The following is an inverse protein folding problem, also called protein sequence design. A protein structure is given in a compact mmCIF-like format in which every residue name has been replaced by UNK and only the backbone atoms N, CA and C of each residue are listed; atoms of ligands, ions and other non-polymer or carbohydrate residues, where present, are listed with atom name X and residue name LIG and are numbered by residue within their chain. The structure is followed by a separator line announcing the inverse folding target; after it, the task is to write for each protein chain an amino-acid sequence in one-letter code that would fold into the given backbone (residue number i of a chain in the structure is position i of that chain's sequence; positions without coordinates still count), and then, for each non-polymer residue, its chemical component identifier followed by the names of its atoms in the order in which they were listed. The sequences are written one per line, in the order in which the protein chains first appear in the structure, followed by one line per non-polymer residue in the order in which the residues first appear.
data_IF_191432517403
#
_entry.id   IF_191432517403
#
_cell.length_a   1.000
_cell.length_b   1.000
_cell.length_c   1.000
_cell.angle_alpha   90.00
_cell.angle_beta   90.00
_cell.angle_gamma   90.00
#
_symmetry.space_group_name_H-M   'P 1'
#
loop_
_entity.id
_entity.type
_entity.pdbx_description
1 polymer ?
#
# COMPACT_ATOMS: atom_id res chain seq x y z
N UNK A 1 7.23 20.88 -11.17
CA UNK A 1 7.64 19.24 -11.23
C UNK A 1 6.61 18.39 -10.93
N UNK A 2 6.89 16.61 -11.76
CA UNK A 2 5.72 16.58 -11.72
C UNK A 2 5.11 15.82 -10.62
N UNK A 3 4.21 14.84 -10.26
CA UNK A 3 3.83 13.60 -9.71
C UNK A 3 4.92 12.62 -10.29
N UNK A 4 5.56 11.70 -9.25
CA UNK A 4 5.71 10.54 -9.22
C UNK A 4 4.85 9.51 -10.40
N UNK A 5 5.03 9.01 -11.57
CA UNK A 5 4.41 8.16 -12.19
C UNK A 5 3.86 6.62 -11.69
N UNK A 6 2.77 6.95 -11.99
CA UNK A 6 2.27 5.45 -11.46
C UNK A 6 3.10 4.38 -12.01
N UNK A 7 3.36 3.42 -11.51
CA UNK A 7 3.88 2.21 -12.15
C UNK A 7 3.39 1.20 -11.55
N UNK A 8 3.64 -0.43 -12.60
CA UNK A 8 3.52 -1.80 -12.09
C UNK A 8 3.88 -2.10 -10.81
N UNK A 9 3.21 -2.66 -9.45
CA UNK A 9 4.10 -2.77 -8.30
C UNK A 9 4.81 -4.03 -8.91
N UNK A 10 4.63 -4.93 -9.74
CA UNK A 10 5.84 -5.73 -10.09
C UNK A 10 7.01 -5.21 -10.73
N UNK A 11 6.82 -3.79 -11.34
CA UNK A 11 8.38 -3.40 -11.50
C UNK A 11 8.91 -2.34 -10.18
N UNK A 12 8.12 -2.26 -9.42
CA UNK A 12 8.96 -1.57 -8.16
C UNK A 12 10.23 -2.20 -7.62
N UNK A 13 11.20 -1.17 -7.29
CA UNK A 13 12.44 -1.71 -6.93
C UNK A 13 12.63 -1.22 -5.47
N UNK A 14 13.70 -1.78 -4.83
CA UNK A 14 14.03 -1.14 -3.36
C UNK A 14 14.98 0.01 -3.96
N UNK A 15 14.35 1.11 -2.31
CA UNK A 15 14.79 2.65 -2.71
C UNK A 15 14.77 3.30 -3.76
N UNK A 16 13.44 2.68 -4.29
CA UNK A 16 12.49 3.65 -5.46
C UNK A 16 11.40 4.49 -4.46
N UNK A 17 11.38 5.58 -5.01
CA UNK A 17 9.97 6.18 -4.99
C UNK A 17 9.44 5.96 -6.03
N UNK A 18 8.06 5.59 -5.48
CA UNK A 18 6.95 4.98 -6.41
C UNK A 18 5.83 5.66 -6.19
N UNK A 19 4.46 5.50 -6.92
CA UNK A 19 3.31 6.03 -7.15
C UNK A 19 2.87 4.22 -7.89
N UNK A 20 1.85 3.61 -7.21
CA UNK A 20 1.58 2.49 -7.04
C UNK A 20 -0.25 2.49 -6.99
N UNK A 21 -0.76 1.94 -8.07
CA UNK A 21 -2.37 1.68 -7.89
C UNK A 21 -2.72 0.11 -7.74
N UNK A 22 -3.45 -0.32 -7.12
CA UNK A 22 -3.80 -1.56 -6.44
C UNK A 22 -5.24 -1.96 -5.55
N UNK A 23 -5.69 -3.13 -5.33
CA UNK A 23 -6.47 -3.11 -4.76
C UNK A 23 -6.15 -3.79 -3.23
N UNK A 24 -7.20 -3.41 -2.31
CA UNK A 24 -6.41 -4.11 -1.29
C UNK A 24 -7.09 -5.79 -0.64
N UNK A 25 -6.29 -6.37 -0.93
CA UNK A 25 -6.07 -8.00 -1.03
C UNK A 25 -6.21 -8.44 0.23
N UNK A 26 -5.11 -8.06 1.75
CA UNK A 26 -5.47 -8.35 2.85
C UNK A 26 -5.38 -7.36 3.93
N UNK A 27 -5.99 -7.17 5.23
CA UNK A 27 -5.10 -6.52 5.92
C UNK A 27 -4.67 -7.35 7.24
N UNK A 28 -4.28 -6.46 8.36
CA UNK A 28 -3.87 -7.09 9.58
C UNK A 28 -2.86 -6.00 10.28
N UNK A 29 -3.25 -6.06 11.54
CA UNK A 29 -2.72 -5.43 12.57
C UNK A 29 -1.93 -5.70 13.65
N UNK A 30 -0.69 -5.73 13.34
CA UNK A 30 0.41 -6.56 14.14
C UNK A 30 1.04 -5.36 14.96
N UNK A 31 1.47 -5.96 16.37
CA UNK A 31 2.52 -5.04 17.34
C UNK A 31 3.42 -5.55 17.11
N UNK A 32 4.34 -4.21 16.79
CA UNK A 32 6.09 -3.54 16.57
C UNK A 32 6.35 -3.94 17.78
N UNK A 33 7.85 -3.60 18.10
CA UNK A 33 8.74 -3.80 19.07
C UNK A 33 8.37 -2.67 19.96
N UNK A 34 8.60 -2.21 20.95
CA UNK A 34 7.76 -1.19 21.85
C UNK A 34 6.56 -0.88 22.48
N UNK A 35 5.59 -1.90 21.83
CA UNK A 35 4.13 -1.78 21.71
C UNK A 35 3.47 -1.10 20.97
N UNK A 36 4.28 -0.39 19.31
CA UNK A 36 3.24 0.65 18.38
C UNK A 36 2.64 -0.38 17.71
N UNK A 37 0.98 -0.50 17.40
CA UNK A 37 0.61 -0.60 16.88
C UNK A 37 0.97 -0.93 15.15
N UNK A 38 0.83 -1.63 14.12
CA UNK A 38 0.79 -1.30 12.55
C UNK A 38 -0.05 -1.71 12.14
N UNK A 39 -0.55 -1.16 10.94
CA UNK A 39 -1.38 -1.70 10.00
C UNK A 39 -0.80 -1.90 8.39
N UNK A 40 -0.90 -3.49 8.53
CA UNK A 40 -0.45 -3.49 7.02
C UNK A 40 -0.93 -4.20 6.23
N UNK A 41 -1.28 -3.15 4.94
CA UNK A 41 -2.01 -3.41 4.37
C UNK A 41 -1.39 -4.39 2.69
N UNK A 42 -2.02 -5.41 2.09
CA UNK A 42 -1.52 -6.03 1.20
C UNK A 42 -2.50 -5.52 0.06
N UNK A 43 -1.43 -4.90 -0.78
CA UNK A 43 -2.26 -4.08 -2.13
C UNK A 43 -1.23 -5.03 -3.23
N UNK A 44 -2.38 -5.33 -4.26
CA UNK A 44 -1.75 -6.14 -5.18
C UNK A 44 -2.59 -5.31 -6.58
N UNK A 45 -2.09 -5.73 -7.63
CA UNK A 45 -2.09 -5.56 -9.13
C UNK A 45 -2.36 -6.77 -10.18
N UNK A 46 -2.06 -5.74 -11.24
CA UNK A 46 -1.86 -7.52 -12.00
C UNK A 46 -0.48 -8.14 -12.16
N UNK A 47 0.59 -7.34 -11.61
CA UNK A 47 1.71 -7.76 -11.68
C UNK A 47 2.18 -7.95 -10.25
N UNK A 48 1.92 -7.67 -9.33
CA UNK A 48 2.34 -8.30 -7.93
C UNK A 48 1.71 -7.59 -7.00
N UNK A 49 2.28 -7.90 -5.83
CA UNK A 49 1.83 -7.23 -4.66
C UNK A 49 3.11 -6.43 -3.74
N UNK A 50 2.61 -5.72 -2.85
CA UNK A 50 3.34 -5.18 -2.18
C UNK A 50 2.46 -4.46 -0.35
N UNK A 51 3.93 -4.29 0.48
CA UNK A 51 2.72 -4.35 1.87
C UNK A 51 2.61 -2.71 1.79
N UNK A 52 1.46 -1.93 2.49
CA UNK A 52 2.55 -0.76 3.38
C UNK A 52 2.04 -0.68 4.48
N UNK A 53 2.70 -0.02 5.11
CA UNK A 53 3.04 -0.13 6.24
C UNK A 53 2.58 0.95 7.17
N UNK A 54 1.30 1.21 8.21
CA UNK A 54 1.29 2.24 8.57
C UNK A 54 1.72 2.53 10.10
N UNK A 55 2.73 2.74 10.67
CA UNK A 55 3.19 3.09 12.16
C UNK A 55 1.59 3.57 13.04
N UNK A 56 1.76 2.79 13.76
CA UNK A 56 1.15 4.20 15.01
C UNK A 56 -0.58 3.60 14.68
N UNK A 57 -0.93 2.81 13.69
CA UNK A 57 -2.03 2.79 13.47
C UNK A 57 -3.12 1.56 13.54
N UNK A 58 -3.96 1.59 13.67
CA UNK A 58 -5.01 0.04 13.82
C UNK A 58 -6.15 -0.40 12.53
N UNK A 59 -6.35 1.38 11.80
CA UNK A 59 -7.48 1.44 10.80
C UNK A 59 -7.23 2.88 10.19
N UNK A 60 -7.58 2.65 9.31
CA UNK A 60 -7.67 4.03 8.05
C UNK A 60 -8.85 4.04 7.27
N UNK A 61 -9.61 5.39 7.69
CA UNK A 61 -10.61 5.82 7.18
C UNK A 61 -11.18 4.92 5.75
N UNK A 62 -11.59 4.16 5.44
CA UNK A 62 -12.11 4.04 4.17
C UNK A 62 -11.43 3.02 3.46
N UNK A 63 -10.33 2.25 4.33
CA UNK A 63 -8.91 1.26 3.86
C UNK A 63 -9.74 0.03 4.44
N UNK A 64 -10.07 -0.90 3.36
CA UNK A 64 -10.69 -1.86 3.52
C UNK A 64 -10.62 -3.19 2.70
N UNK A 65 -10.76 -4.26 2.96
CA UNK A 65 -11.17 -5.01 1.87
C UNK A 65 -11.65 -4.94 0.21
N UNK A 66 -11.04 -4.80 -0.59
CA UNK A 66 -11.83 -4.93 -1.89
C UNK A 66 -11.29 -3.10 -2.19
N UNK A 67 -11.03 -2.32 -1.67
CA UNK A 67 -10.81 -0.77 -2.10
C UNK A 67 -9.81 -1.05 -2.76
N UNK A 68 -9.66 0.05 -4.02
CA UNK A 68 -8.85 0.60 -4.54
C UNK A 68 -7.87 1.80 -4.07
N UNK A 69 -6.98 1.81 -3.93
CA UNK A 69 -6.15 2.35 -3.81
C UNK A 69 -4.54 2.83 -4.19
N UNK A 70 -4.26 4.51 -4.35
CA UNK A 70 -3.13 4.95 -4.87
C UNK A 70 -2.17 5.12 -3.30
N UNK A 71 -1.34 4.59 -3.79
CA UNK A 71 -0.25 4.58 -2.78
C UNK A 71 1.19 5.62 -3.32
N UNK A 72 1.79 6.54 -2.19
CA UNK A 72 3.18 6.86 -3.15
C UNK A 72 4.17 6.53 -2.07
N UNK A 73 5.52 6.31 -2.39
CA UNK A 73 6.38 6.26 -1.18
C UNK A 73 7.79 5.85 -1.77
N UNK A 74 8.43 5.54 -0.22
CA UNK A 74 9.71 4.85 -1.22
C UNK A 74 9.35 3.11 -0.41
N UNK A 75 10.13 2.93 -1.69
CA UNK A 75 10.22 0.98 -1.40
C UNK A 75 11.06 0.93 -0.54
N UNK A 76 10.55 0.35 0.42
CA UNK A 76 12.17 -0.73 1.69
C UNK A 76 12.18 -1.97 1.65
N UNK A 77 12.45 -2.50 2.50
CA UNK A 77 12.24 -3.83 2.67
C UNK A 77 12.19 -3.99 4.23
N UNK A 78 10.70 -4.98 4.18
CA UNK A 78 10.74 -5.34 5.72
C UNK A 78 10.15 -7.10 5.28
N UNK A 79 10.70 -7.58 6.28
CA UNK A 79 10.73 -8.95 6.10
C UNK A 79 10.54 -9.56 5.05
N UNK A 80 11.66 -9.85 4.85
CA UNK A 80 11.85 -10.14 2.64
C UNK A 80 10.81 -9.65 2.11
N UNK A 81 10.29 -8.75 2.37
CA UNK A 81 8.74 -8.19 1.22
C UNK A 81 9.42 -6.55 0.46
N UNK A 82 9.07 -6.29 -0.63
CA UNK A 82 9.11 -5.04 -0.71
C UNK A 82 8.14 -4.56 0.24
N UNK A 83 7.97 -3.24 0.64
CA UNK A 83 7.12 -2.33 1.68
C UNK A 83 6.67 -0.93 1.08
N UNK A 84 6.39 -0.22 1.16
CA UNK A 84 6.42 1.21 2.02
C UNK A 84 5.45 1.55 2.97
N UNK A 85 7.03 2.15 3.83
CA UNK A 85 6.56 2.76 5.35
C UNK A 85 5.65 3.92 4.87
N UNK A 86 4.85 3.63 5.72
CA UNK A 86 3.72 5.24 5.86
C UNK A 86 3.67 5.86 4.17
N UNK A 87 2.74 5.22 3.93
CA UNK A 87 2.71 5.97 2.46
C UNK A 87 1.71 6.75 2.35
N UNK A 88 2.29 7.56 1.47
CA UNK A 88 0.36 8.59 1.36
C UNK A 88 -0.52 7.74 0.57
N UNK A 89 -1.44 8.05 1.00
CA UNK A 89 -2.44 7.40 0.40
C UNK A 89 -3.90 7.61 -0.19
N UNK A 90 -4.60 7.80 -1.13
CA UNK A 90 -5.38 8.20 -1.95
C UNK A 90 -6.61 6.84 -2.14
N UNK A 91 -7.76 6.94 -1.74
CA UNK A 91 -8.66 5.54 -2.22
C UNK A 91 -9.21 6.11 -3.10
N UNK A 92 -9.54 5.51 -4.06
CA UNK A 92 -9.94 5.79 -5.63
C UNK A 92 -11.73 5.01 -5.69
N UNK A 93 -12.33 5.85 -6.39
CA UNK A 93 -13.63 5.71 -5.96
C UNK A 93 -13.92 4.31 -6.56
N UNK A 94 -15.02 3.87 -6.20
CA UNK A 94 -15.36 2.25 -6.45
C UNK A 94 -16.03 2.37 -7.78
N UNK A 95 -15.14 1.73 -8.52
CA UNK A 95 -15.71 1.52 -10.26
C UNK A 95 -17.11 0.34 -9.97
N UNK A 96 -18.26 1.30 -10.42
CA UNK A 96 -19.16 -0.03 -10.47
C UNK A 96 -19.14 -0.65 -12.22
N UNK A 97 -18.85 -1.74 -12.29
CA UNK A 97 -18.96 -2.38 -13.64
C UNK A 97 -20.58 -2.26 -14.12
N UNK A 98 -20.57 -1.65 -15.23
CA UNK A 98 -21.86 -1.19 -16.20
C UNK A 98 -22.29 -2.75 -16.41
N UNK A 99 -23.65 -2.75 -16.31
CA UNK A 99 -24.20 -4.27 -16.51
C UNK A 99 -24.48 -3.85 -17.65
#
# INVERSE_FOLDING_TARGET
MGRVVAKPIGECRWRERVRVVGRIRAMRVQPWEGGVATLEVTVVDETGGLVAIFMGRQSLAGVRLGAHVELEGMVVEARGQLAIMNPEYTLLPHQSTPH
#
